data_IF_516722799784
#
_entry.id   IF_516722799784
#
_cell.length_a   1.000
_cell.length_b   1.000
_cell.length_c   1.000
_cell.angle_alpha   90.00
_cell.angle_beta   90.00
_cell.angle_gamma   90.00
#
_symmetry.space_group_name_H-M   'P 1'
#
loop_
_entity.id
_entity.type
_entity.pdbx_description
1 polymer ?
#
# COMPACT_ATOMS: atom_id res chain seq x y z
N UNK A 1 25.27 -3.75 -6.53
CA UNK A 1 25.22 -2.58 -6.31
C UNK A 1 23.47 -2.51 -5.12
N UNK A 2 23.33 -1.92 -4.21
CA UNK A 2 21.36 -2.58 -3.48
C UNK A 2 20.50 -1.51 -4.65
N UNK A 3 19.97 -2.08 -4.86
CA UNK A 3 18.42 -1.75 -5.98
C UNK A 3 18.00 -0.54 -5.21
N UNK A 4 17.47 0.61 -5.88
CA UNK A 4 16.86 1.77 -5.03
C UNK A 4 15.54 0.82 -4.57
N UNK A 5 14.99 1.68 -3.57
CA UNK A 5 14.09 1.17 -2.61
C UNK A 5 12.49 1.77 -3.38
N UNK A 6 11.50 1.04 -4.24
CA UNK A 6 10.39 1.36 -4.14
C UNK A 6 9.68 1.50 -3.14
N UNK A 7 9.10 2.91 -3.15
CA UNK A 7 8.18 2.73 -1.88
C UNK A 7 6.38 2.23 -2.20
N UNK A 8 6.11 1.65 -1.83
CA UNK A 8 4.97 1.11 -1.72
C UNK A 8 3.84 2.51 -1.60
N UNK A 9 2.78 2.32 -2.63
CA UNK A 9 1.95 3.86 -3.09
C UNK A 9 0.86 3.64 -1.46
N UNK A 10 0.67 4.61 -1.37
CA UNK A 10 -0.78 4.57 -0.11
C UNK A 10 -1.72 4.54 -0.71
N UNK A 11 -2.46 4.11 0.32
CA UNK A 11 -3.77 2.99 -0.22
C UNK A 11 -4.84 4.58 -0.13
N UNK A 12 -5.36 4.90 -0.85
CA UNK A 12 -6.23 5.73 -0.96
C UNK A 12 -7.95 5.29 -0.45
N UNK A 13 -8.62 6.30 1.21
CA UNK A 13 -9.89 5.39 1.72
C UNK A 13 -11.08 6.05 0.76
N UNK A 14 -11.72 4.95 1.02
CA UNK A 14 -13.03 4.82 0.07
C UNK A 14 -14.06 5.94 1.27
N UNK A 15 -15.05 6.15 0.78
CA UNK A 15 -16.06 7.20 1.61
C UNK A 15 -16.90 6.70 2.66
N UNK A 16 -16.44 6.85 4.13
CA UNK A 16 -17.27 5.81 5.14
C UNK A 16 -16.32 5.05 5.73
N UNK A 17 -14.54 5.22 5.51
CA UNK A 17 -13.94 4.46 5.90
C UNK A 17 -13.19 5.42 6.88
N UNK A 18 -12.32 4.49 8.11
CA UNK A 18 -11.84 5.64 9.14
C UNK A 18 -10.14 5.72 8.45
N UNK A 19 -10.38 6.83 8.45
CA UNK A 19 -8.58 7.63 8.72
C UNK A 19 -7.43 6.88 9.38
N UNK A 20 -6.59 6.61 9.01
CA UNK A 20 -5.44 6.49 9.91
C UNK A 20 -5.19 8.16 10.19
N UNK A 21 -4.49 8.19 11.44
CA UNK A 21 -3.30 8.91 11.62
C UNK A 21 -2.14 9.26 10.86
N UNK A 22 -2.59 10.24 10.43
CA UNK A 22 -1.27 10.55 9.36
C UNK A 22 -1.75 11.11 7.82
N UNK A 23 -3.39 10.70 7.75
CA UNK A 23 -3.66 10.72 6.46
C UNK A 23 -4.27 12.07 6.28
N UNK A 24 -4.43 12.99 7.19
CA UNK A 24 -5.70 13.89 7.17
C UNK A 24 -5.19 14.83 5.76
N UNK A 25 -4.32 14.59 4.85
CA UNK A 25 -3.59 15.49 3.78
C UNK A 25 -4.88 14.26 2.95
N UNK A 26 -4.97 12.89 3.06
CA UNK A 26 -5.61 12.16 1.63
C UNK A 26 -7.38 12.18 2.06
N UNK A 27 -8.06 12.64 0.83
CA UNK A 27 -9.00 13.14 0.56
C UNK A 27 -9.74 11.59 0.23
N UNK A 28 -10.86 11.26 1.47
CA UNK A 28 -11.62 9.81 0.58
C UNK A 28 -12.01 9.78 -0.81
N UNK A 29 -12.14 8.87 -1.36
CA UNK A 29 -12.41 8.94 -2.55
C UNK A 29 -13.96 8.18 -2.99
N UNK A 30 -14.72 8.85 -3.66
CA UNK A 30 -16.29 8.09 -3.52
C UNK A 30 -16.24 6.64 -3.66
N UNK A 31 -17.16 5.96 -3.03
CA UNK A 31 -17.30 4.28 -2.99
C UNK A 31 -18.27 4.44 -4.46
N UNK A 32 -19.06 5.69 -4.75
CA UNK A 32 -19.71 5.16 -6.01
C UNK A 32 -18.70 4.73 -7.31
N UNK A 33 -17.91 5.15 -7.15
CA UNK A 33 -17.03 4.70 -8.66
C UNK A 33 -16.86 3.53 -8.95
N UNK A 34 -17.06 2.76 -7.68
CA UNK A 34 -16.28 1.12 -7.88
C UNK A 34 -17.61 0.96 -8.70
N UNK A 35 -19.08 1.47 -9.28
CA UNK A 35 -19.88 0.83 -9.27
C UNK A 35 -19.51 0.52 -10.73
N UNK A 36 -20.02 -1.20 -11.27
CA UNK A 36 -19.64 -1.72 -12.24
C UNK A 36 -18.66 -2.06 -12.85
N UNK A 37 -17.46 -2.22 -11.80
CA UNK A 37 -16.15 -2.36 -12.20
C UNK A 37 -15.75 -3.77 -11.65
N UNK A 38 -14.62 -4.82 -12.19
CA UNK A 38 -14.18 -6.06 -11.64
C UNK A 38 -13.80 -5.36 -10.31
N UNK A 39 -13.64 -5.99 -9.23
CA UNK A 39 -13.49 -5.61 -7.81
C UNK A 39 -12.49 -7.08 -7.24
N UNK A 40 -11.39 -6.99 -6.73
CA UNK A 40 -10.64 -7.73 -5.84
C UNK A 40 -11.32 -7.48 -4.69
N UNK A 41 -11.63 -7.80 -3.29
CA UNK A 41 -11.38 -7.65 -2.03
C UNK A 41 -10.47 -8.63 -1.26
N UNK A 42 -9.88 -7.96 -0.71
CA UNK A 42 -8.57 -8.40 0.35
C UNK A 42 -8.87 -8.29 1.73
N UNK A 43 -8.29 -9.23 2.48
CA UNK A 43 -8.35 -8.88 4.02
C UNK A 43 -6.99 -7.31 3.79
N UNK A 44 -7.38 -6.18 4.77
CA UNK A 44 -6.56 -5.22 5.48
C UNK A 44 -6.12 -5.98 6.93
N UNK A 45 -4.92 -6.47 6.79
CA UNK A 45 -3.94 -7.34 7.63
C UNK A 45 -3.16 -5.75 8.70
N UNK A 46 -4.08 -5.81 10.02
CA UNK A 46 -2.76 -5.22 11.06
C UNK A 46 -1.73 -5.38 11.05
N UNK A 47 -0.76 -4.47 10.45
CA UNK A 47 0.83 -5.30 10.85
C UNK A 47 1.71 -3.92 10.39
N UNK A 48 3.09 -4.84 10.14
CA UNK A 48 4.38 -3.52 9.31
C UNK A 48 4.51 -4.07 7.51
N UNK A 49 4.55 -2.72 6.83
CA UNK A 49 4.51 -3.21 5.79
C UNK A 49 6.00 -3.73 5.37
N UNK A 50 6.02 -4.82 4.59
CA UNK A 50 7.82 -5.32 4.13
C UNK A 50 7.57 -5.68 2.35
N UNK A 51 8.61 -5.44 2.07
CA UNK A 51 9.55 -5.64 0.70
C UNK A 51 10.44 -6.58 0.05
N UNK A 52 9.91 -7.50 -0.21
CA UNK A 52 11.02 -8.49 -0.78
C UNK A 52 11.56 -8.40 -1.93
N UNK A 53 12.92 -8.34 -2.10
CA UNK A 53 13.11 -7.94 -3.49
C UNK A 53 14.63 -9.23 -3.90
N UNK A 54 14.82 -9.45 -5.31
CA UNK A 54 16.41 -10.56 -5.07
C UNK A 54 17.14 -9.66 -6.36
N UNK A 55 18.43 -9.28 -6.20
CA UNK A 55 19.33 -8.69 -7.14
C UNK A 55 19.78 -9.67 -8.19
N UNK A 56 20.61 -9.37 -9.29
CA UNK A 56 20.96 -10.22 -9.87
C UNK A 56 21.59 -11.63 -10.05
N UNK A 57 22.35 -11.40 -9.02
CA UNK A 57 22.93 -12.91 -8.13
C UNK A 57 21.59 -13.67 -7.85
N UNK A 58 20.53 -13.09 -7.52
CA UNK A 58 19.68 -14.22 -6.88
C UNK A 58 19.90 -13.75 -5.16
N UNK A 59 20.90 -12.81 -4.34
CA UNK A 59 20.41 -12.51 -3.11
C UNK A 59 19.21 -12.19 -2.87
N UNK A 60 18.41 -12.11 -1.74
CA UNK A 60 17.19 -11.74 -1.12
C UNK A 60 17.70 -11.02 0.02
N UNK A 61 16.96 -9.84 -0.49
CA UNK A 61 16.80 -8.64 0.47
C UNK A 61 15.22 -8.63 0.84
N UNK A 62 15.30 -8.50 2.29
CA UNK A 62 14.05 -7.90 2.99
C UNK A 62 14.07 -6.17 3.41
N UNK A 63 12.99 -5.75 3.45
CA UNK A 63 12.83 -4.50 3.98
C UNK A 63 11.17 -3.73 4.57
N UNK A 64 11.74 -2.91 5.49
CA UNK A 64 10.66 -2.29 6.00
C UNK A 64 10.29 -1.52 4.79
N UNK A 65 8.66 -0.99 4.64
CA UNK A 65 8.44 -0.05 4.21
C UNK A 65 7.63 1.03 5.05
N UNK A 66 8.00 2.21 4.80
CA UNK A 66 6.90 3.01 5.23
C UNK A 66 6.25 3.48 5.11
N UNK A 67 4.70 2.93 5.53
CA UNK A 67 3.46 3.72 4.90
C UNK A 67 3.48 4.85 5.45
N UNK A 68 3.91 5.44 4.86
CA UNK A 68 3.79 7.11 4.92
C UNK A 68 2.24 7.98 3.82
#
# INVERSE_FOLDING_TARGET
MTPPILKYPRTQHLEGSRFQHGDHDLDAVPFRDVRGRFVVVEEKMDGGNAGISFDGSGQCCCRAAAII
#
